data_IF_663294548599
#
_entry.id   IF_663294548599
#
_cell.length_a   1.000
_cell.length_b   1.000
_cell.length_c   1.000
_cell.angle_alpha   90.00
_cell.angle_beta   90.00
_cell.angle_gamma   90.00
#
_symmetry.space_group_name_H-M   'P 1'
#
loop_
_entity.id
_entity.type
_entity.pdbx_description
1 polymer ?
#
# COMPACT_ATOMS: atom_id res chain seq x y z
N UNK A 1 -60.06 8.32 40.77
CA UNK A 1 -58.56 8.78 41.26
C UNK A 1 -58.26 7.57 41.49
N UNK A 2 -56.96 6.83 39.80
CA UNK A 2 -56.42 5.95 39.70
C UNK A 2 -55.64 5.26 40.46
N UNK A 3 -54.78 4.31 40.73
CA UNK A 3 -54.17 3.55 41.71
C UNK A 3 -52.81 2.79 40.22
N UNK A 4 -51.59 3.77 40.80
CA UNK A 4 -50.21 2.93 40.46
C UNK A 4 -50.17 1.64 40.14
N UNK A 5 -50.22 0.67 39.00
CA UNK A 5 -49.94 -0.35 38.76
C UNK A 5 -48.42 -0.46 37.71
N UNK A 6 -47.58 -1.02 38.94
CA UNK A 6 -46.27 -1.65 38.34
C UNK A 6 -45.91 -2.65 37.32
N UNK A 7 -45.72 -3.47 35.87
CA UNK A 7 -45.62 -4.42 35.57
C UNK A 7 -44.67 -3.94 33.99
N UNK A 8 -43.78 -4.52 33.02
CA UNK A 8 -42.65 -4.98 33.78
C UNK A 8 -41.50 -4.38 32.30
N UNK A 9 -40.49 -4.58 32.51
CA UNK A 9 -39.19 -4.12 31.39
C UNK A 9 -39.14 -5.43 30.69
N UNK A 10 -39.48 -5.56 29.77
CA UNK A 10 -38.94 -6.30 28.59
C UNK A 10 -39.61 -6.46 27.41
N UNK A 11 -39.17 -5.92 26.50
CA UNK A 11 -39.77 -5.23 24.86
C UNK A 11 -38.64 -4.29 24.39
N UNK A 12 -37.26 -4.13 24.67
CA UNK A 12 -36.60 -3.34 23.87
C UNK A 12 -35.35 -4.11 23.50
N UNK A 13 -35.11 -4.88 22.98
CA UNK A 13 -34.20 -6.16 22.11
C UNK A 13 -34.59 -6.83 20.90
N UNK A 14 -35.58 -6.72 20.21
CA UNK A 14 -36.18 -7.43 19.30
C UNK A 14 -36.01 -6.66 17.91
N UNK A 15 -36.32 -4.66 17.91
CA UNK A 15 -36.39 -4.46 16.46
C UNK A 15 -34.95 -4.13 15.74
N UNK A 16 -34.06 -4.33 15.99
CA UNK A 16 -32.77 -3.59 15.71
C UNK A 16 -31.99 -4.41 14.63
N UNK A 17 -32.52 -6.13 14.79
CA UNK A 17 -32.04 -6.87 13.69
C UNK A 17 -32.39 -7.02 12.65
N UNK A 18 -33.31 -7.49 12.16
CA UNK A 18 -34.13 -7.08 11.38
C UNK A 18 -33.91 -6.09 10.07
N UNK A 19 -33.28 -5.31 9.98
CA UNK A 19 -32.91 -4.34 9.10
C UNK A 19 -31.84 -4.07 8.51
N UNK A 20 -30.86 -5.46 8.20
CA UNK A 20 -29.39 -5.41 7.62
C UNK A 20 -29.37 -6.52 6.46
N UNK A 21 -30.39 -7.67 6.73
CA UNK A 21 -30.38 -8.35 5.38
C UNK A 21 -31.12 -8.35 3.96
N UNK A 22 -31.70 -7.09 3.85
CA UNK A 22 -33.05 -7.17 3.01
C UNK A 22 -32.29 -5.84 1.82
N UNK A 23 -31.15 -5.20 2.19
CA UNK A 23 -30.91 -4.18 1.27
C UNK A 23 -29.47 -5.07 0.08
N UNK A 24 -29.36 -6.06 0.59
CA UNK A 24 -28.55 -6.81 -0.37
C UNK A 24 -28.99 -7.28 -1.52
N UNK A 25 -30.04 -7.49 -1.77
CA UNK A 25 -30.87 -8.49 -2.70
C UNK A 25 -31.83 -7.37 -3.94
N UNK A 26 -31.36 -5.70 -4.28
CA UNK A 26 -32.13 -5.07 -5.10
C UNK A 26 -31.34 -4.64 -6.08
N UNK A 27 -30.07 -4.74 -5.29
CA UNK A 27 -28.99 -3.51 -6.52
C UNK A 27 -28.62 -4.27 -7.82
N UNK A 28 -29.01 -5.25 -8.75
CA UNK A 28 -29.72 -5.23 -10.42
C UNK A 28 -30.49 -4.29 -10.40
N UNK A 29 -30.11 -2.80 -10.82
CA UNK A 29 -30.34 -2.15 -11.25
C UNK A 29 -29.32 -1.48 -12.32
N UNK A 30 -29.84 -1.27 -13.47
CA UNK A 30 -29.10 -0.35 -14.58
C UNK A 30 -28.26 0.23 -14.65
N UNK A 31 -27.18 0.08 -15.00
CA UNK A 31 -26.20 1.49 -14.42
C UNK A 31 -26.54 3.04 -15.47
N UNK A 32 -26.93 3.72 -15.17
CA UNK A 32 -27.21 5.27 -16.23
C UNK A 32 -25.91 5.55 -16.69
N UNK A 33 -25.96 5.67 -18.25
CA UNK A 33 -24.91 5.88 -18.73
C UNK A 33 -24.27 7.35 -18.66
N UNK A 34 -22.95 7.83 -18.16
CA UNK A 34 -22.63 8.83 -17.58
C UNK A 34 -21.55 8.95 -17.17
N UNK A 35 -20.69 8.54 -15.65
CA UNK A 35 -19.83 8.87 -15.10
C UNK A 35 -19.54 7.67 -13.86
N UNK A 36 -20.29 7.28 -13.48
CA UNK A 36 -20.33 6.11 -12.89
C UNK A 36 -19.34 4.32 -13.34
N UNK A 37 -17.76 4.54 -13.26
CA UNK A 37 -16.74 3.45 -13.59
C UNK A 37 -16.55 3.06 -12.66
N UNK A 38 -16.75 2.03 -11.73
CA UNK A 38 -16.10 1.10 -10.83
C UNK A 38 -15.29 1.58 -10.23
N UNK A 39 -14.22 2.06 -9.45
CA UNK A 39 -13.25 2.44 -9.10
C UNK A 39 -12.68 3.49 -9.32
N UNK A 40 -13.46 4.22 -10.11
CA UNK A 40 -13.24 5.99 -10.75
C UNK A 40 -14.44 6.83 -9.73
N UNK A 41 -13.96 6.99 -8.70
CA UNK A 41 -14.64 7.82 -7.37
C UNK A 41 -13.80 9.08 -6.33
N UNK A 42 -14.06 9.90 -6.37
CA UNK A 42 -13.38 11.04 -6.02
C UNK A 42 -13.30 10.79 -4.13
N UNK A 43 -12.75 11.37 -3.41
CA UNK A 43 -12.75 11.18 -1.76
C UNK A 43 -12.77 12.90 -1.21
N UNK A 44 -14.25 13.42 -0.84
CA UNK A 44 -13.82 14.37 -0.20
C UNK A 44 -13.61 14.34 0.89
N UNK A 45 -12.63 16.23 0.67
CA UNK A 45 -11.79 16.47 1.66
C UNK A 45 -11.90 16.92 2.74
N UNK A 46 -11.92 16.57 3.90
CA UNK A 46 -12.58 16.39 5.39
C UNK A 46 -11.70 17.30 6.08
N UNK A 47 -10.76 18.66 5.57
CA UNK A 47 -10.14 19.38 6.38
C UNK A 47 -9.02 18.93 6.41
N UNK A 48 -7.89 19.22 4.91
CA UNK A 48 -6.02 19.04 5.01
C UNK A 48 -5.90 17.66 5.27
N UNK A 49 -7.18 16.92 4.47
CA UNK A 49 -6.83 15.53 4.27
C UNK A 49 -6.78 14.94 3.00
N UNK A 50 -5.91 16.05 1.78
CA UNK A 50 -5.47 15.19 1.05
C UNK A 50 -4.61 14.40 0.64
N UNK A 51 -3.49 14.33 1.81
CA UNK A 51 -2.73 13.30 1.57
C UNK A 51 -3.25 11.94 2.17
N UNK A 52 -4.06 11.94 2.85
CA UNK A 52 -5.30 10.58 3.02
C UNK A 52 -5.72 10.20 2.01
N UNK A 53 -6.70 11.16 1.28
CA UNK A 53 -7.12 10.90 0.10
C UNK A 53 -6.13 10.14 -1.06
N UNK A 54 -5.10 10.97 -1.89
CA UNK A 54 -4.14 10.42 -2.26
C UNK A 54 -3.57 9.23 -1.97
N UNK A 55 -3.04 9.00 -0.52
CA UNK A 55 -2.85 7.80 -0.31
C UNK A 55 -4.18 6.66 -0.71
N UNK A 56 -5.07 6.66 0.01
CA UNK A 56 -6.17 5.89 -0.03
C UNK A 56 -6.85 5.76 -1.68
N UNK A 57 -6.57 6.15 -2.24
CA UNK A 57 -6.82 6.26 -3.97
C UNK A 57 -5.50 5.24 -4.56
N UNK A 58 -4.66 5.32 -4.12
CA UNK A 58 -3.78 4.58 -4.67
C UNK A 58 -3.59 3.28 -4.39
N UNK A 59 -4.06 3.13 -2.80
CA UNK A 59 -4.39 1.81 -2.42
C UNK A 59 -5.69 1.03 -2.72
N UNK A 60 -6.46 1.41 -2.95
CA UNK A 60 -7.90 1.62 -3.37
C UNK A 60 -8.02 1.27 -4.85
N UNK A 61 -6.86 1.48 -5.43
CA UNK A 61 -6.43 1.26 -6.97
C UNK A 61 -5.73 -0.24 -6.86
N UNK A 62 -5.33 -0.66 -5.82
CA UNK A 62 -4.17 -1.77 -5.87
C UNK A 62 -5.03 -3.24 -6.15
N UNK A 63 -5.34 -3.74 -7.40
CA UNK A 63 -6.51 -4.52 -7.76
C UNK A 63 -6.34 -5.59 -6.72
N UNK A 64 -4.97 -6.34 -6.51
CA UNK A 64 -5.30 -7.42 -6.05
C UNK A 64 -5.48 -7.49 -4.31
N UNK A 65 -5.37 -6.26 -3.78
CA UNK A 65 -5.83 -6.06 -2.47
C UNK A 65 -7.28 -5.65 -2.52
N UNK A 66 -7.76 -4.93 -3.53
CA UNK A 66 -9.28 -4.30 -3.99
C UNK A 66 -10.26 -5.94 -3.41
N UNK A 67 -9.55 -7.29 -4.65
CA UNK A 67 -9.99 -7.97 -4.74
C UNK A 67 -10.33 -9.13 -3.34
N UNK A 68 -8.97 -8.80 -3.01
CA UNK A 68 -8.45 -9.62 -1.54
C UNK A 68 -9.83 -9.06 -0.55
N UNK A 69 -9.86 -7.70 -0.18
CA UNK A 69 -10.89 -7.17 0.96
C UNK A 69 -12.34 -7.31 0.55
N UNK A 70 -12.80 -6.96 -0.78
CA UNK A 70 -14.32 -7.18 -1.29
C UNK A 70 -14.34 -8.89 -1.74
N UNK A 71 -13.36 -9.73 -1.54
CA UNK A 71 -13.90 -11.32 -1.13
C UNK A 71 -14.55 -11.93 -0.38
N UNK A 72 -15.96 -12.49 -0.50
CA UNK A 72 -16.82 -12.93 0.66
C UNK A 72 -15.82 -13.21 2.02
N UNK A 73 -14.82 -14.67 1.74
CA UNK A 73 -14.13 -15.45 2.45
C UNK A 73 -13.47 -14.44 3.38
N UNK A 74 -12.96 -13.36 3.11
CA UNK A 74 -12.30 -12.23 3.41
C UNK A 74 -13.77 -11.33 4.86
N UNK A 75 -14.49 -10.84 4.16
CA UNK A 75 -15.72 -10.61 4.65
C UNK A 75 -16.53 -11.38 6.06
N UNK A 76 -16.39 -12.07 5.81
CA UNK A 76 -17.17 -13.22 6.66
C UNK A 76 -16.37 -13.30 8.07
N UNK A 77 -14.85 -13.60 8.09
CA UNK A 77 -14.28 -13.97 8.67
C UNK A 77 -13.68 -12.77 9.29
N UNK A 78 -13.55 -11.56 8.97
CA UNK A 78 -12.94 -10.77 9.13
C UNK A 78 -13.90 -9.52 10.30
N UNK A 79 -13.77 -9.72 11.49
CA UNK A 79 -14.85 -8.96 12.54
C UNK A 79 -13.60 -8.01 12.95
N UNK A 80 -12.30 -7.31 11.69
CA UNK A 80 -11.24 -6.93 11.57
C UNK A 80 -11.50 -4.79 11.74
N UNK A 81 -11.24 -4.38 12.56
CA UNK A 81 -11.57 -2.80 12.59
C UNK A 81 -11.27 -2.04 11.30
N UNK A 82 -9.63 -2.48 11.03
CA UNK A 82 -8.98 -1.57 9.86
C UNK A 82 -9.50 -2.28 8.71
N UNK A 83 -9.60 -3.80 8.54
CA UNK A 83 -9.80 -4.44 7.21
C UNK A 83 -11.24 -3.78 7.10
N UNK A 84 -12.66 -4.17 8.19
CA UNK A 84 -13.42 -4.13 7.38
C UNK A 84 -13.99 -2.02 6.85
N UNK A 85 -13.49 -1.54 7.92
CA UNK A 85 -13.28 -0.18 7.16
C UNK A 85 -12.74 0.09 5.94
N UNK A 86 -11.61 -0.65 5.68
CA UNK A 86 -10.99 -0.42 4.00
C UNK A 86 -11.90 -0.76 2.95
N UNK A 87 -12.62 -2.24 3.70
CA UNK A 87 -13.57 -2.86 2.85
C UNK A 87 -14.89 -1.95 2.78
N UNK A 88 -15.71 -1.19 3.52
CA UNK A 88 -16.85 -0.33 3.33
C UNK A 88 -16.56 1.10 2.56
N UNK A 89 -15.45 1.16 2.45
CA UNK A 89 -15.10 2.18 1.24
C UNK A 89 -14.79 1.82 0.25
N UNK A 90 -13.92 0.65 0.01
CA UNK A 90 -13.86 -0.11 -1.25
C UNK A 90 -15.49 -0.48 -1.59
N UNK A 91 -16.89 -0.47 -0.52
CA UNK A 91 -17.43 -0.69 -1.41
C UNK A 91 -18.25 0.16 -2.04
N UNK A 92 -18.04 1.40 -1.42
CA UNK A 92 -18.94 2.90 -1.94
C UNK A 92 -18.04 2.84 -3.29
N UNK A 93 -16.63 2.92 -3.34
CA UNK A 93 -16.21 3.56 -4.45
C UNK A 93 -15.94 2.64 -5.61
N UNK A 94 -15.85 1.05 -5.62
CA UNK A 94 -16.35 0.23 -6.44
C UNK A 94 -17.56 -0.59 -6.96
N UNK A 95 -18.23 -0.64 -5.69
CA UNK A 95 -19.64 -1.02 -6.05
C UNK A 95 -21.11 0.36 -5.80
N UNK A 96 -20.49 1.38 -5.57
CA UNK A 96 -21.85 2.49 -5.61
C UNK A 96 -22.08 3.03 -6.44
N UNK A 97 -22.42 4.21 -6.39
CA UNK A 97 -23.02 5.07 -7.90
C UNK A 97 -22.95 6.82 -7.53
N UNK A 98 -22.13 7.09 -6.40
CA UNK A 98 -21.47 8.08 -6.65
C UNK A 98 -20.55 8.50 -7.13
N UNK A 99 -20.32 9.67 -7.82
CA UNK A 99 -18.74 10.01 -8.12
C UNK A 99 -17.86 10.68 -7.03
N UNK A 100 -18.17 10.84 -6.08
CA UNK A 100 -17.38 10.83 -5.01
C UNK A 100 -17.69 10.31 -3.45
N UNK A 101 -17.04 9.76 -2.80
CA UNK A 101 -17.20 9.62 -1.15
C UNK A 101 -16.57 10.43 -0.18
N UNK A 102 -16.95 10.32 1.23
CA UNK A 102 -16.60 10.96 2.34
C UNK A 102 -15.85 9.90 2.84
N UNK A 103 -14.14 9.65 3.41
CA UNK A 103 -13.99 8.60 3.36
C UNK A 103 -13.70 8.91 5.39
N UNK A 104 -14.90 9.57 6.23
CA UNK A 104 -15.24 9.63 7.51
C UNK A 104 -14.51 8.75 8.33
N UNK A 105 -15.27 7.30 7.89
CA UNK A 105 -14.74 5.88 8.78
C UNK A 105 -13.36 5.54 9.22
N UNK A 106 -12.80 5.73 7.73
CA UNK A 106 -11.50 5.40 7.50
C UNK A 106 -10.79 6.78 8.22
N UNK A 107 -10.83 7.36 7.92
CA UNK A 107 -10.37 8.99 8.71
C UNK A 107 -10.33 8.77 10.31
N UNK A 108 -11.52 8.27 11.14
CA UNK A 108 -12.04 8.23 12.12
C UNK A 108 -11.27 6.99 12.77
N UNK A 109 -11.22 5.63 11.63
CA UNK A 109 -9.81 4.65 13.05
C UNK A 109 -8.80 5.44 12.34
N UNK A 110 -8.23 5.95 11.62
CA UNK A 110 -7.18 6.20 11.24
C UNK A 110 -6.45 7.01 12.33
N UNK A 111 -7.08 8.00 12.54
CA UNK A 111 -6.97 9.07 13.99
C UNK A 111 -6.86 8.12 15.11
N UNK A 112 -7.96 7.47 15.37
CA UNK A 112 -7.86 6.67 16.65
C UNK A 112 -6.57 5.30 17.07
N UNK A 113 -6.01 5.27 15.59
CA UNK A 113 -4.60 4.18 15.64
C UNK A 113 -3.52 4.91 15.86
N UNK A 114 -3.57 6.17 15.17
CA UNK A 114 -2.30 7.32 14.42
C UNK A 114 -2.88 8.80 15.78
N UNK A 115 -3.02 8.52 16.42
CA UNK A 115 -3.40 10.26 16.91
C UNK A 115 -2.69 11.20 17.03
N UNK A 116 -1.16 11.09 15.58
CA UNK A 116 -0.68 12.38 15.52
C UNK A 116 -1.23 12.48 14.61
N UNK A 117 -2.02 11.75 13.74
CA UNK A 117 -2.73 12.43 12.40
C UNK A 117 -4.03 13.21 13.49
N UNK A 118 -4.58 12.43 14.37
CA UNK A 118 -5.88 13.57 14.43
C UNK A 118 -5.51 14.90 15.13
N UNK A 119 -5.12 15.80 13.62
CA UNK A 119 -5.10 17.02 13.92
C UNK A 119 -5.75 17.78 12.37
N UNK A 120 -5.74 19.04 12.26
CA UNK A 120 -5.58 20.24 10.73
C UNK A 120 -4.92 19.85 10.28
N UNK A 121 -3.65 19.12 10.48
CA UNK A 121 -2.46 19.74 9.38
C UNK A 121 -1.50 19.17 8.52
N UNK A 122 -0.94 19.21 7.68
CA UNK A 122 -0.93 18.55 6.72
C UNK A 122 0.40 17.52 7.06
N UNK A 123 0.37 16.39 6.72
CA UNK A 123 1.41 15.36 7.19
C UNK A 123 1.98 14.31 5.89
N UNK A 124 2.77 13.95 6.19
CA UNK A 124 3.78 12.91 5.30
C UNK A 124 3.32 12.06 4.62
N UNK A 125 2.48 11.94 3.53
CA UNK A 125 1.79 10.62 2.48
C UNK A 125 2.57 9.45 2.70
N UNK A 126 4.01 9.56 2.70
CA UNK A 126 4.96 8.29 2.57
C UNK A 126 4.52 7.54 4.18
N UNK A 127 4.65 7.89 4.89
CA UNK A 127 4.65 8.25 6.57
C UNK A 127 3.23 7.27 6.50
N UNK A 128 2.56 7.64 6.18
CA UNK A 128 0.58 7.60 6.40
C UNK A 128 0.57 6.26 5.79
N UNK A 129 1.52 6.02 4.26
CA UNK A 129 1.27 4.55 3.92
C UNK A 129 1.76 3.74 4.54
N UNK A 130 3.10 3.70 5.26
CA UNK A 130 3.52 2.60 6.14
C UNK A 130 2.04 2.47 6.77
N UNK A 131 2.18 3.41 7.72
CA UNK A 131 1.12 3.18 8.71
C UNK A 131 -0.25 2.56 8.20
N UNK A 132 -0.91 2.79 7.61
CA UNK A 132 -1.97 2.26 6.91
C UNK A 132 -1.90 0.89 6.16
N UNK A 133 -0.65 0.54 5.76
CA UNK A 133 -0.27 -0.84 5.26
C UNK A 133 0.05 -1.48 7.01
N UNK A 134 0.79 -1.21 7.77
CA UNK A 134 0.81 -2.10 8.78
C UNK A 134 -0.22 -2.28 9.59
N UNK A 135 -1.04 -1.46 10.21
CA UNK A 135 -2.57 -1.13 10.42
C UNK A 135 -3.20 -2.45 9.83
N UNK A 136 -3.09 -2.65 8.65
CA UNK A 136 -4.21 -3.60 8.15
C UNK A 136 -3.24 -4.76 8.02
N UNK A 137 -2.22 -4.90 8.00
CA UNK A 137 -1.43 -6.29 7.90
C UNK A 137 -1.70 -7.21 9.47
N UNK A 138 -1.26 -6.26 10.31
CA UNK A 138 -1.75 -6.64 11.87
C UNK A 138 -3.19 -6.99 11.93
N UNK A 139 -4.09 -6.06 11.83
CA UNK A 139 -5.54 -6.55 11.98
C UNK A 139 -5.76 -7.98 10.87
N UNK A 140 -5.21 -7.97 9.65
CA UNK A 140 -5.20 -9.20 9.53
C UNK A 140 -4.78 -10.62 9.60
N UNK A 141 -3.36 -10.31 10.43
CA UNK A 141 -2.55 -11.39 11.03
C UNK A 141 -3.59 -12.20 12.40
N UNK A 142 -4.50 -10.75 13.03
CA UNK A 142 -5.20 -11.26 13.99
C UNK A 142 -6.45 -12.47 13.35
N UNK A 143 -6.96 -12.44 12.21
CA UNK A 143 -7.69 -13.13 11.72
C UNK A 143 -6.82 -14.41 11.17
N UNK A 144 -5.80 -14.30 10.87
CA UNK A 144 -5.07 -15.35 10.29
C UNK A 144 -4.97 -16.27 11.55
N UNK A 145 -4.83 -15.46 12.76
CA UNK A 145 -3.90 -16.03 14.27
C UNK A 145 -5.24 -17.24 14.79
N UNK A 146 -6.63 -16.02 14.24
CA UNK A 146 -7.54 -17.18 14.99
C UNK A 146 -8.24 -18.58 13.99
N UNK A 147 -8.19 -18.23 12.87
CA UNK A 147 -8.19 -19.38 12.45
C UNK A 147 -7.27 -20.78 12.41
N UNK A 148 -6.19 -20.45 12.86
CA UNK A 148 -5.18 -21.80 12.98
C UNK A 148 -5.03 -22.01 14.76
N UNK A 149 -6.08 -21.33 15.78
CA UNK A 149 -6.54 -21.49 16.87
C UNK A 149 -7.43 -22.91 16.75
N UNK A 150 -8.41 -22.89 15.61
CA UNK A 150 -9.55 -23.70 15.50
C UNK A 150 -9.25 -25.14 14.78
N UNK A 151 -8.00 -24.40 13.94
CA UNK A 151 -7.94 -26.39 13.36
C UNK A 151 -6.92 -26.81 14.03
N UNK A 152 -5.89 -26.24 14.91
CA UNK A 152 -4.77 -27.17 16.01
C UNK A 152 -4.70 -26.91 16.90
N UNK A 153 -5.07 -28.25 17.55
CA UNK A 153 -4.53 -28.46 19.30
C UNK A 153 -3.65 -27.55 19.33
N UNK A 154 -3.64 -27.15 20.42
CA UNK A 154 -2.93 -26.15 21.35
C UNK A 154 -1.14 -26.43 21.08
N UNK A 155 -0.50 -27.48 20.04
CA UNK A 155 0.93 -27.38 20.44
C UNK A 155 1.75 -27.18 19.46
N UNK A 156 1.20 -25.96 18.35
CA UNK A 156 1.92 -25.40 17.56
C UNK A 156 1.30 -23.75 17.55
N UNK A 157 1.54 -23.24 18.49
CA UNK A 157 0.69 -22.08 18.79
C UNK A 157 2.24 -20.62 17.94
N UNK A 158 3.43 -20.98 18.54
CA UNK A 158 4.01 -19.97 18.05
C UNK A 158 4.65 -19.83 16.60
N UNK A 159 5.20 -20.95 16.09
CA UNK A 159 5.56 -21.39 14.71
C UNK A 159 4.36 -21.05 13.50
N UNK A 160 3.21 -21.35 14.06
CA UNK A 160 2.38 -20.95 13.18
C UNK A 160 1.15 -20.00 13.13
N UNK A 161 1.78 -19.46 13.62
CA UNK A 161 1.11 -17.40 14.21
C UNK A 161 2.63 -16.67 13.69
N UNK A 162 3.40 -17.28 13.54
CA UNK A 162 4.70 -16.15 12.91
C UNK A 162 4.78 -16.28 11.57
N UNK A 163 4.06 -17.37 10.73
CA UNK A 163 4.31 -17.47 9.63
C UNK A 163 3.40 -17.46 8.62
N UNK A 164 2.24 -16.42 9.38
CA UNK A 164 0.81 -16.33 8.31
C UNK A 164 1.68 -15.50 7.70
N UNK A 165 1.75 -14.90 6.55
CA UNK A 165 2.25 -13.96 5.67
C UNK A 165 0.49 -13.53 5.38
N UNK A 166 0.05 -12.38 5.06
CA UNK A 166 -1.08 -11.48 4.77
C UNK A 166 -1.10 -11.19 3.49
N UNK A 167 -2.19 -10.83 3.15
CA UNK A 167 -1.69 -10.07 1.64
C UNK A 167 -1.11 -8.83 1.57
N UNK A 168 -1.18 -8.03 2.61
CA UNK A 168 0.04 -6.74 2.91
C UNK A 168 1.45 -7.49 2.93
N UNK A 169 1.97 -8.00 3.02
CA UNK A 169 3.47 -8.89 3.21
C UNK A 169 3.39 -9.89 1.48
N UNK A 170 2.62 -10.50 0.95
CA UNK A 170 2.60 -10.67 -0.11
C UNK A 170 2.53 -10.13 -0.93
N UNK A 171 1.69 -8.68 -1.29
CA UNK A 171 1.91 -7.77 -1.94
C UNK A 171 3.06 -6.84 -2.33
N UNK A 172 3.50 -6.56 -0.94
CA UNK A 172 4.40 -4.99 -0.73
C UNK A 172 5.40 -5.20 -0.32
N UNK A 173 5.62 -7.06 0.89
CA UNK A 173 7.21 -6.91 1.02
C UNK A 173 8.16 -7.71 -0.16
N UNK A 174 9.26 -6.91 -0.44
CA UNK A 174 10.23 -7.09 -0.99
C UNK A 174 11.49 -7.95 0.48
N UNK A 175 12.58 -8.10 0.09
CA UNK A 175 13.81 -7.91 0.41
C UNK A 175 15.48 -7.99 -0.47
N UNK A 176 15.54 -6.93 0.27
CA UNK A 176 17.28 -6.60 0.20
C UNK A 176 18.14 -7.40 0.48
N UNK A 177 18.85 -7.96 0.19
CA UNK A 177 20.26 -8.59 0.24
C UNK A 177 21.74 -7.83 0.41
N UNK A 178 22.18 -7.58 1.67
CA UNK A 178 23.37 -6.73 1.63
C UNK A 178 24.65 -8.22 1.86
N UNK A 179 25.66 -7.93 0.65
CA UNK A 179 26.63 -8.97 0.35
C UNK A 179 28.17 -8.20 0.94
N UNK A 180 28.70 -8.55 2.00
CA UNK A 180 29.87 -7.70 2.55
C UNK A 180 30.78 -8.71 2.40
N UNK A 181 31.91 -8.31 0.95
CA UNK A 181 33.03 -9.19 0.81
C UNK A 181 34.46 -8.53 1.88
N UNK A 182 35.54 -9.34 2.43
CA UNK A 182 36.53 -8.86 2.91
C UNK A 182 37.20 -8.93 1.77
N UNK A 183 37.90 -7.42 1.56
CA UNK A 183 39.41 -7.05 0.44
C UNK A 183 40.91 -7.87 0.40
N UNK A 184 40.55 -8.83 1.83
CA UNK A 184 42.24 -9.16 2.35
C UNK A 184 42.06 -10.51 2.18
N UNK A 185 40.65 -11.84 2.12
CA UNK A 185 40.69 -13.18 1.94
C UNK A 185 39.32 -13.35 1.58
N UNK A 186 38.61 -12.64 1.02
CA UNK A 186 37.48 -12.91 -0.04
C UNK A 186 36.52 -13.50 0.68
N UNK A 187 36.27 -13.55 2.03
CA UNK A 187 35.54 -14.24 3.03
C UNK A 187 34.29 -13.02 2.58
N UNK A 188 33.24 -13.91 2.14
CA UNK A 188 31.83 -13.28 2.01
C UNK A 188 30.73 -13.80 3.05
N UNK A 189 30.03 -12.26 3.61
CA UNK A 189 28.83 -13.05 4.51
C UNK A 189 27.21 -12.25 3.66
N UNK A 190 26.69 -12.37 4.12
CA UNK A 190 25.50 -12.38 3.27
C UNK A 190 24.03 -12.14 4.79
N UNK A 191 23.24 -11.19 4.46
CA UNK A 191 22.25 -10.49 5.46
C UNK A 191 21.25 -9.91 4.60
N UNK A 192 19.89 -10.64 4.89
CA UNK A 192 18.74 -9.82 4.27
C UNK A 192 18.15 -8.59 5.53
N UNK A 193 17.26 -7.95 4.62
CA UNK A 193 16.06 -7.33 5.27
C UNK A 193 15.07 -7.06 4.55
N UNK A 194 13.75 -7.12 5.07
CA UNK A 194 12.34 -6.81 4.50
C UNK A 194 12.35 -5.84 4.26
N UNK A 195 11.55 -4.98 3.28
CA UNK A 195 11.44 -3.58 3.06
C UNK A 195 10.03 -3.98 2.45
N UNK A 196 9.07 -2.54 2.62
CA UNK A 196 8.05 -2.34 1.89
C UNK A 196 7.95 -1.18 0.98
N UNK A 197 8.96 0.11 1.29
CA UNK A 197 8.80 0.99 0.66
C UNK A 197 10.45 1.30 -0.05
N UNK A 198 11.46 1.70 -1.07
CA UNK A 198 12.19 2.25 -1.25
C UNK A 198 12.23 3.74 -0.79
N UNK A 199 13.01 4.54 -0.34
CA UNK A 199 13.40 5.53 -0.26
C UNK A 199 14.77 5.76 -1.22
N UNK A 200 13.88 6.38 -2.56
CA UNK A 200 15.48 6.28 -3.00
C UNK A 200 16.30 8.32 -3.43
N UNK A 201 17.63 7.80 -2.94
CA UNK A 201 18.62 9.11 -3.37
C UNK A 201 18.34 9.78 -4.64
N UNK A 202 18.61 10.86 -4.53
CA UNK A 202 18.28 11.33 -5.61
C UNK A 202 20.19 11.94 -6.25
N UNK A 203 19.95 11.91 -7.29
CA UNK A 203 21.73 12.16 -7.59
C UNK A 203 21.72 13.67 -7.96
N UNK A 204 22.91 14.24 -7.10
CA UNK A 204 22.60 15.72 -6.86
C UNK A 204 23.92 16.01 -8.22
N UNK A 205 24.41 15.54 -8.68
CA UNK A 205 25.66 15.84 -10.04
C UNK A 205 24.92 15.58 -11.12
N UNK A 206 23.36 15.39 -11.38
CA UNK A 206 22.43 15.47 -12.76
C UNK A 206 21.11 16.35 -12.28
N UNK A 207 21.07 16.95 -13.41
CA UNK A 207 20.12 18.25 -13.84
C UNK A 207 18.78 17.81 -13.69
N UNK A 208 18.97 16.58 -14.66
CA UNK A 208 17.60 15.61 -15.08
C UNK A 208 18.04 13.80 -14.66
N UNK A 209 17.75 13.49 -13.79
CA UNK A 209 17.69 11.83 -13.31
C UNK A 209 16.47 11.47 -13.59
N UNK A 210 16.47 9.78 -13.98
CA UNK A 210 15.24 8.84 -14.29
C UNK A 210 15.48 8.29 -12.76
N UNK A 211 14.48 7.41 -12.84
CA UNK A 211 13.97 6.47 -11.58
C UNK A 211 15.31 5.69 -11.52
N UNK A 212 15.66 4.79 -12.58
CA UNK A 212 16.65 3.69 -12.89
C UNK A 212 18.01 4.36 -12.51
N UNK A 213 18.10 6.12 -12.75
CA UNK A 213 19.34 6.83 -12.33
C UNK A 213 19.35 6.64 -10.56
N UNK A 214 18.17 6.93 -10.19
CA UNK A 214 17.34 6.97 -8.70
C UNK A 214 18.17 5.32 -8.18
N UNK A 215 17.54 4.03 -8.77
CA UNK A 215 17.74 2.73 -8.41
C UNK A 215 19.56 2.74 -8.31
N UNK A 216 20.21 2.86 -9.39
CA UNK A 216 21.34 2.88 -9.35
C UNK A 216 22.43 3.25 -8.34
N UNK A 217 22.09 4.41 -7.97
CA UNK A 217 22.56 5.22 -7.06
C UNK A 217 22.38 4.37 -5.98
N UNK A 218 20.86 3.73 -5.40
CA UNK A 218 20.35 3.54 -4.57
C UNK A 218 21.18 1.90 -4.04
N UNK A 219 21.93 0.97 -5.70
CA UNK A 219 22.18 -0.43 -5.20
C UNK A 219 24.05 -0.01 -5.31
N UNK A 220 24.50 0.99 -5.54
CA UNK A 220 25.75 1.25 -5.48
C UNK A 220 26.61 0.72 -4.57
N UNK A 221 27.54 -0.39 -5.06
CA UNK A 221 28.72 -0.94 -4.43
C UNK A 221 29.18 0.56 -3.29
N UNK A 222 29.22 0.40 -2.30
CA UNK A 222 29.47 0.57 -1.13
C UNK A 222 31.48 0.68 -1.13
N UNK A 223 32.32 0.86 -0.63
CA UNK A 223 33.85 0.12 -0.18
C UNK A 223 34.11 0.76 1.23
N UNK A 224 34.13 0.33 1.93
CA UNK A 224 34.18 0.71 3.62
C UNK A 224 35.72 0.54 3.63
N UNK A 225 36.32 1.93 3.86
CA UNK A 225 37.60 1.93 4.40
C UNK A 225 38.50 2.70 5.43
N UNK A 226 39.25 3.30 6.02
CA UNK A 226 39.81 3.54 7.14
C UNK A 226 39.16 3.47 8.50
N UNK A 227 38.31 4.25 9.12
CA UNK A 227 37.53 4.05 10.23
C UNK A 227 36.27 3.56 9.90
N UNK A 228 35.83 3.17 8.71
CA UNK A 228 34.63 2.24 8.94
C UNK A 228 34.83 0.77 8.12
N UNK A 229 36.15 0.09 8.54
CA UNK A 229 36.61 -1.23 8.06
C UNK A 229 35.89 -2.04 9.10
N UNK A 230 35.29 -2.91 9.05
CA UNK A 230 34.50 -3.93 9.24
C UNK A 230 35.35 -4.99 9.54
N UNK A 231 35.41 -5.53 10.69
CA UNK A 231 35.74 -6.82 11.54
C UNK A 231 35.78 -7.87 10.79
N UNK A 232 36.50 -8.42 10.09
CA UNK A 232 36.73 -10.09 9.53
C UNK A 232 36.48 -10.92 10.52
N UNK A 233 35.24 -11.96 10.09
CA UNK A 233 35.45 -13.06 11.48
C UNK A 233 36.16 -14.15 11.00
N UNK A 234 36.96 -14.01 9.98
CA UNK A 234 38.00 -15.09 9.57
C UNK A 234 39.06 -14.66 9.57
N UNK A 235 39.28 -13.24 9.35
CA UNK A 235 41.04 -12.91 9.54
C UNK A 235 41.31 -12.14 11.13
N UNK A 236 40.23 -11.99 11.59
CA UNK A 236 39.92 -11.23 13.26
C UNK A 236 40.53 -10.02 13.34
N UNK A 237 40.54 -9.38 12.37
CA UNK A 237 41.23 -7.59 11.96
C UNK A 237 40.36 -6.80 11.19
N UNK A 238 40.16 -5.48 11.20
CA UNK A 238 39.64 -4.52 10.49
C UNK A 238 40.09 -4.63 9.73
N UNK A 239 38.84 -4.87 8.26
CA UNK A 239 39.63 -4.73 6.93
C UNK A 239 38.88 -4.36 6.12
N UNK A 240 39.12 -3.65 5.42
CA UNK A 240 38.66 -3.18 3.90
C UNK A 240 37.55 -4.08 3.70
N UNK A 241 36.37 -3.78 3.24
CA UNK A 241 35.15 -4.13 2.83
C UNK A 241 34.63 -3.91 1.84
N UNK A 242 34.06 -4.30 0.77
CA UNK A 242 33.39 -4.00 -0.96
C UNK A 242 31.48 -4.68 0.34
N UNK A 243 30.92 -3.63 0.34
CA UNK A 243 29.61 -3.69 0.55
C UNK A 243 28.56 -3.24 -0.72
N UNK A 244 28.21 -4.96 -1.09
CA UNK A 244 26.82 -4.56 -2.61
C UNK A 244 25.22 -5.24 -1.67
N UNK A 245 24.87 -4.10 -1.99
CA UNK A 245 23.48 -4.48 -2.34
C UNK A 245 22.33 -4.83 -3.41
N UNK A 246 21.40 -5.97 -3.45
CA UNK A 246 20.56 -6.55 -4.10
C UNK A 246 19.36 -6.71 -4.11
N UNK A 247 18.85 -7.26 -4.46
CA UNK A 247 17.04 -7.26 -4.20
C UNK A 247 17.19 -8.59 -3.86
N UNK A 248 16.50 -9.63 -3.00
CA UNK A 248 16.47 -11.08 -2.92
C UNK A 248 15.28 -11.37 -3.38
N UNK A 249 14.26 -10.42 -3.39
CA UNK A 249 13.14 -11.06 -2.97
C UNK A 249 12.29 -9.52 -4.07
N UNK A 250 11.98 -9.47 -4.93
CA UNK A 250 10.90 -8.43 -5.73
C UNK A 250 9.80 -8.33 -5.13
N UNK A 251 8.70 -7.17 -4.61
CA UNK A 251 7.56 -7.40 -3.93
C UNK A 251 6.75 -7.41 -5.70
N UNK A 252 5.57 -7.49 -5.21
CA UNK A 252 4.74 -7.79 -6.43
C UNK A 252 3.80 -6.57 -6.74
N UNK A 253 3.73 -5.41 -5.70
CA UNK A 253 3.87 -4.26 -5.89
C UNK A 253 5.02 -3.86 -5.15
N UNK A 254 5.59 -2.43 -5.95
CA UNK A 254 6.45 -1.77 -5.65
C UNK A 254 6.44 -0.55 -5.42
N UNK A 255 7.02 -0.26 -4.00
CA UNK A 255 6.49 1.27 -3.82
C UNK A 255 7.48 1.94 -3.92
N UNK A 256 8.36 2.72 -4.77
CA UNK A 256 9.44 4.02 -4.45
C UNK A 256 8.96 5.60 -3.86
N UNK A 257 9.58 6.01 -3.07
CA UNK A 257 9.44 7.02 -2.09
C UNK A 257 10.77 8.06 -3.05
N UNK A 258 10.13 9.06 -3.56
CA UNK A 258 11.52 9.91 -4.00
C UNK A 258 11.71 11.06 -3.05
N UNK A 259 12.98 11.40 -2.46
CA UNK A 259 13.27 12.60 -1.77
C UNK A 259 13.35 13.97 -2.29
N UNK A 260 12.92 14.10 -3.65
CA UNK A 260 13.02 15.11 -4.26
C UNK A 260 12.49 14.85 -5.83
N UNK A 261 12.40 16.23 -6.65
CA UNK A 261 11.90 15.97 -8.36
C UNK A 261 12.69 14.94 -8.64
N UNK A 262 12.00 14.32 -10.13
CA UNK A 262 12.76 13.73 -10.49
C UNK A 262 12.19 13.30 -12.10
N UNK A 263 12.88 13.73 -13.62
CA UNK A 263 11.99 13.24 -14.39
C UNK A 263 11.93 11.63 -14.92
N UNK A 264 10.93 11.70 -15.13
CA UNK A 264 10.11 9.95 -14.62
C UNK A 264 9.91 9.55 -16.23
N UNK A 265 10.87 9.81 -17.19
CA UNK A 265 10.25 9.48 -18.75
C UNK A 265 9.93 8.07 -19.07
N UNK A 266 9.86 7.22 -18.27
CA UNK A 266 9.20 5.76 -18.38
C UNK A 266 8.48 4.91 -17.62
N UNK A 267 6.92 4.84 -17.92
CA UNK A 267 6.07 3.84 -17.27
C UNK A 267 6.34 2.76 -16.88
N UNK A 268 7.77 1.86 -17.41
CA UNK A 268 8.07 1.20 -17.45
C UNK A 268 9.46 0.56 -16.87
N UNK A 269 9.38 -0.03 -15.52
CA UNK A 269 10.65 -0.14 -15.07
C UNK A 269 11.48 -1.49 -15.20
N UNK A 270 12.78 -1.71 -14.86
CA UNK A 270 13.58 -2.87 -15.05
C UNK A 270 14.34 -3.07 -13.82
N UNK A 271 13.59 -3.88 -12.99
CA UNK A 271 15.02 -3.87 -11.83
C UNK A 271 16.17 -5.57 -12.31
N UNK A 272 15.88 -5.85 -13.38
CA UNK A 272 16.95 -6.73 -13.60
C UNK A 272 18.64 -6.14 -13.58
N UNK A 273 19.26 -5.57 -13.58
CA UNK A 273 20.64 -5.10 -13.02
C UNK A 273 20.62 -4.86 -11.54
N UNK A 274 19.23 -5.15 -10.73
CA UNK A 274 19.61 -5.06 -9.23
C UNK A 274 18.92 -6.19 -8.67
N UNK A 275 18.73 -7.39 -9.18
CA UNK A 275 18.88 -8.76 -8.85
C UNK A 275 19.56 -9.29 -8.53
N UNK A 276 19.73 -10.43 -7.18
CA UNK A 276 20.75 -10.79 -6.92
C UNK A 276 20.55 -12.09 -7.29
N UNK A 277 21.49 -13.16 -7.66
CA UNK A 277 21.97 -13.96 -8.68
C UNK A 277 21.29 -15.01 -8.31
N UNK A 278 20.63 -15.91 -7.14
CA UNK A 278 20.15 -16.09 -7.14
C UNK A 278 18.58 -16.38 -7.72
N UNK A 279 18.19 -15.09 -8.14
CA UNK A 279 16.64 -14.41 -8.51
C UNK A 279 16.80 -14.29 -10.20
N UNK A 280 17.70 -14.61 -10.53
CA UNK A 280 17.58 -14.07 -12.17
C UNK A 280 16.80 -14.89 -13.02
N UNK A 281 16.16 -14.90 -12.87
CA UNK A 281 14.64 -15.25 -13.61
C UNK A 281 13.95 -14.16 -14.83
N UNK A 282 14.04 -13.70 -15.57
CA UNK A 282 13.71 -12.61 -16.52
C UNK A 282 12.24 -12.74 -16.21
N UNK A 283 11.60 -13.08 -15.87
CA UNK A 283 9.95 -13.29 -15.69
C UNK A 283 9.78 -12.18 -14.71
N UNK A 284 10.40 -11.96 -13.87
CA UNK A 284 10.05 -11.13 -12.59
C UNK A 284 10.77 -9.66 -12.40
N UNK A 285 11.11 -9.15 -13.35
CA UNK A 285 12.13 -8.12 -13.24
C UNK A 285 11.65 -6.58 -13.83
N UNK A 286 10.75 -6.85 -15.08
CA UNK A 286 9.54 -5.97 -15.62
C UNK A 286 8.28 -5.39 -14.67
N UNK A 287 8.27 -3.70 -14.34
CA UNK A 287 7.26 -3.46 -13.56
C UNK A 287 6.63 -1.94 -14.36
N UNK A 288 4.98 -2.31 -13.60
CA UNK A 288 4.31 -1.12 -14.63
C UNK A 288 4.05 0.07 -13.52
N UNK A 289 3.59 0.85 -13.94
CA UNK A 289 3.40 2.52 -13.05
C UNK A 289 2.14 1.88 -13.08
N UNK A 290 1.19 2.30 -11.93
CA UNK A 290 -0.21 1.94 -12.27
C UNK A 290 -0.99 3.02 -10.87
N UNK A 291 0.00 3.38 -10.36
CA UNK A 291 -0.10 4.07 -9.28
C UNK A 291 0.99 5.69 -8.97
N UNK A 292 0.69 6.89 -8.89
CA UNK A 292 1.23 7.73 -8.25
C UNK A 292 1.05 8.87 -6.73
N UNK A 293 1.01 9.41 -5.91
CA UNK A 293 0.97 10.43 -5.00
C UNK A 293 1.90 11.15 -5.79
N UNK A 294 1.15 12.40 -6.11
CA UNK A 294 1.41 14.01 -6.39
C UNK A 294 2.09 14.72 -5.09
N UNK A 295 2.98 15.65 -4.89
CA UNK A 295 2.79 16.61 -4.25
C UNK A 295 3.70 17.88 -4.79
N UNK A 296 2.22 18.99 -4.10
CA UNK A 296 2.88 19.95 -5.01
C UNK A 296 2.73 21.33 -3.50
N UNK A 297 4.01 22.12 -3.37
CA UNK A 297 4.06 22.92 -2.41
C UNK A 297 4.79 22.22 -1.40
N UNK A 298 5.01 22.77 0.06
CA UNK A 298 6.00 22.61 0.92
C UNK A 298 5.24 21.55 2.01
N UNK A 299 6.22 20.68 2.62
CA UNK A 299 5.64 20.12 3.54
C UNK A 299 4.10 19.97 4.65
N UNK A 300 4.43 21.32 4.76
CA UNK A 300 3.59 22.04 6.04
C UNK A 300 2.83 23.00 5.66
N UNK A 301 2.86 23.05 3.69
CA UNK A 301 1.68 24.32 3.37
C UNK A 301 1.66 23.46 1.68
N UNK A 302 1.05 22.27 1.30
CA UNK A 302 1.24 21.86 0.15
C UNK A 302 -0.07 21.28 -0.61
N UNK A 303 -0.49 20.36 -1.23
CA UNK A 303 -1.62 19.86 -1.49
C UNK A 303 -1.11 18.49 -2.90
N UNK A 304 -1.65 17.22 -1.81
CA UNK A 304 -1.77 15.99 -2.41
C UNK A 304 -2.52 15.35 -3.25
N UNK A 305 -2.15 15.14 -4.96
CA UNK A 305 -3.11 14.51 -5.55
C UNK A 305 -2.83 12.98 -5.70
N UNK A 306 -3.85 12.11 -6.33
CA UNK A 306 -3.31 11.28 -6.99
C UNK A 306 -3.30 10.96 -8.50
N UNK A 307 -2.41 10.22 -9.08
CA UNK A 307 -3.18 9.43 -10.31
C UNK A 307 -3.22 8.12 -10.53
N UNK A 308 -4.04 7.24 -10.69
CA UNK A 308 -4.22 5.64 -10.83
C UNK A 308 -4.91 5.58 -12.35
N UNK A 309 -4.21 4.65 -12.65
CA UNK A 309 -4.68 3.49 -13.73
C UNK A 309 -5.67 2.70 -13.77
N UNK A 310 -6.95 3.16 -14.35
CA UNK A 310 -7.73 2.00 -14.17
C UNK A 310 -7.99 0.92 -15.52
N UNK A 311 -7.44 -0.18 -14.40
CA UNK A 311 -7.70 -1.46 -15.86
C UNK A 311 -8.80 -1.83 -16.47
N UNK A 312 -9.93 -1.60 -15.69
CA UNK A 312 -11.53 -1.56 -16.58
C UNK A 312 -11.55 -0.45 -17.43
N UNK A 313 -11.26 0.97 -17.66
CA UNK A 313 -10.89 1.78 -18.82
C UNK A 313 -9.97 1.71 -19.81
N UNK A 314 -8.79 1.16 -19.29
CA UNK A 314 -7.29 1.24 -19.59
C UNK A 314 -6.82 2.63 -20.01
N UNK A 315 -6.84 3.96 -19.17
CA UNK A 315 -7.07 4.74 -18.97
C UNK A 315 -6.27 5.32 -17.49
N UNK A 316 -5.87 6.55 -17.28
CA UNK A 316 -5.30 7.32 -16.28
C UNK A 316 -6.40 8.09 -15.70
N UNK A 317 -6.48 8.14 -14.33
CA UNK A 317 -7.48 9.30 -13.67
C UNK A 317 -6.76 9.98 -12.58
N UNK A 318 -6.56 10.94 -12.38
CA UNK A 318 -6.10 12.28 -11.62
C UNK A 318 -7.87 12.48 -10.53
N UNK A 319 -7.28 12.27 -9.48
CA UNK A 319 -7.97 12.15 -8.37
C UNK A 319 -7.46 13.34 -7.50
N UNK A 320 -8.27 14.68 -7.57
CA UNK A 320 -8.19 15.91 -6.87
C UNK A 320 -9.16 15.95 -5.79
N UNK A 321 -8.82 15.42 -4.45
CA UNK A 321 -10.49 14.77 -3.78
C UNK A 321 -11.23 14.05 -4.28
N UNK A 322 -11.95 15.32 -4.29
CA UNK A 322 -13.81 14.88 -4.95
C UNK A 322 -13.74 15.00 -6.11
N UNK A 323 -12.58 15.73 -6.55
CA UNK A 323 -12.76 16.07 -8.26
C UNK A 323 -11.71 14.92 -9.51
N UNK A 324 -12.70 13.88 -9.67
CA UNK A 324 -11.78 13.29 -10.88
C UNK A 324 -11.78 13.69 -12.63
N UNK A 325 -10.95 13.62 -13.29
CA UNK A 325 -10.85 13.38 -15.05
C UNK A 325 -9.68 12.68 -15.10
N UNK A 326 -9.86 12.11 -16.31
CA UNK A 326 -9.01 11.49 -17.09
C UNK A 326 -7.97 12.10 -17.49
N UNK A 327 -6.62 11.77 -17.56
CA UNK A 327 -5.69 12.36 -18.13
C UNK A 327 -5.20 11.55 -18.88
N UNK A 328 -4.28 12.44 -19.74
CA UNK A 328 -3.51 11.54 -20.78
C UNK A 328 -2.20 10.99 -20.08
N UNK A 329 -1.48 9.57 -20.73
CA UNK A 329 -0.26 8.82 -20.18
C UNK A 329 0.98 9.81 -20.19
N UNK A 330 1.11 10.92 -20.94
CA UNK A 330 1.80 11.46 -21.21
C UNK A 330 1.62 12.88 -19.91
N UNK A 331 0.73 13.07 -19.18
CA UNK A 331 0.84 13.52 -17.94
C UNK A 331 0.79 13.45 -16.46
N UNK A 332 1.31 11.98 -16.90
CA UNK A 332 1.80 11.12 -15.51
C UNK A 332 2.29 10.94 -14.73
N UNK A 333 3.59 11.34 -16.12
CA UNK A 333 4.73 11.68 -15.41
C UNK A 333 5.02 13.35 -15.44
N UNK A 334 5.36 13.98 -14.11
CA UNK A 334 5.74 15.21 -13.73
C UNK A 334 6.82 15.33 -12.35
N UNK A 335 7.47 16.05 -12.59
CA UNK A 335 8.14 16.54 -11.20
C UNK A 335 7.51 16.48 -10.53
N UNK A 336 6.00 16.47 -9.66
CA UNK A 336 5.32 16.78 -8.42
C UNK A 336 5.03 14.76 -7.69
N UNK A 337 5.85 14.02 -8.67
CA UNK A 337 5.71 12.96 -8.23
C UNK A 337 6.45 12.27 -6.76
N UNK A 338 5.57 12.04 -6.32
CA UNK A 338 6.35 11.78 -4.40
C UNK A 338 6.43 10.35 -4.09
N UNK A 339 5.00 9.54 -4.30
CA UNK A 339 5.17 7.97 -4.38
C UNK A 339 4.83 7.30 -5.06
N UNK A 340 5.55 6.76 -5.99
CA UNK A 340 5.42 5.85 -7.05
C UNK A 340 5.16 4.39 -6.85
N UNK A 341 3.81 3.54 -7.71
CA UNK A 341 3.37 2.01 -7.24
C UNK A 341 3.34 1.55 -8.51
N UNK A 342 4.24 0.48 -8.84
CA UNK A 342 4.11 -0.55 -9.44
C UNK A 342 4.08 -1.77 -9.61
N UNK A 343 3.33 -2.13 -10.40
CA UNK A 343 3.11 -3.35 -10.35
C UNK A 343 3.84 -4.26 -11.28
N UNK A 344 4.32 -5.40 -10.69
CA UNK A 344 5.06 -6.53 -11.29
C UNK A 344 4.21 -7.27 -12.56
N UNK A 345 3.27 -7.16 -12.13
CA UNK A 345 1.87 -8.49 -13.73
C UNK A 345 0.87 -7.08 -13.75
N UNK A 346 0.70 -6.88 -15.01
CA UNK A 346 -0.25 -5.86 -15.55
C UNK A 346 -2.43 -6.14 -14.79
N UNK A 347 -2.48 -5.60 -14.64
CA UNK A 347 -3.70 -5.77 -13.61
C UNK A 347 -4.67 -5.78 -14.86
N UNK A 348 -5.36 -7.29 -14.95
CA UNK A 348 -6.24 -7.54 -15.42
C UNK A 348 -8.01 -6.68 -14.45
N UNK A 349 -8.84 -7.07 -15.54
CA UNK A 349 -10.50 -7.14 -15.20
C UNK A 349 -10.68 -7.45 -13.84
N UNK A 350 -11.04 -6.81 -13.03
CA UNK A 350 -11.24 -7.35 -11.46
C UNK A 350 -11.99 -8.31 -11.23
N UNK A 351 -12.14 -9.70 -10.31
CA UNK A 351 -12.71 -10.47 -10.13
C UNK A 351 -13.77 -9.83 -8.50
N UNK A 352 -14.41 -9.05 -8.62
CA UNK A 352 -15.51 -8.57 -7.86
C UNK A 352 -16.46 -9.00 -8.06
N UNK A 353 -17.30 -9.56 -6.83
CA UNK A 353 -18.47 -10.28 -7.09
C UNK A 353 -19.72 -8.81 -6.91
N UNK A 354 -20.43 -8.60 -7.89
CA UNK A 354 -21.42 -7.23 -8.02
C UNK A 354 -21.03 -6.32 -8.96
N UNK A 355 -20.18 -6.29 -9.34
CA UNK A 355 -19.32 -5.37 -10.62
C UNK A 355 -19.79 -5.64 -12.53
#
# INVERSE_FOLDING_TARGET
>A
ATKQQLMPRDNFHKSFQTKVSLTLLLYSAVRPHGWNRAGVCGLDNSGNSCYLNAVLQCLCSTLPLVEHLLSRDTREESKCRVAETFARLLEEMWLGSSSSCAPVEARSVMCSILPQFNNYSQQDAQELLLFLLNALHDDLKKVAAARTRHVTGNRNRAAAAMESTTIVSRLFEGQLGYVTLCMHCDHQTHRTQTFTVLSLPIPTDIIKCSIQDCLSLFFEQTLLTGVEQMLCSVCGLRRETAVLTCLDKPPEILMLHLKRWVDTKHPLLDLSPFLSSAVQNASYSSYRLYAVVNHTGHLNVGHYTALCHSALTRSWHCFDDSAVREVEDRLVQSAHAYVLLYSRRPFQKPKIHGL
#
